data_IF_906933984952
#
_entry.id   IF_906933984952
#
_cell.length_a   1.000
_cell.length_b   1.000
_cell.length_c   1.000
_cell.angle_alpha   90.00
_cell.angle_beta   90.00
_cell.angle_gamma   90.00
#
_symmetry.space_group_name_H-M   'P 1'
#
loop_
_entity.id
_entity.type
_entity.pdbx_description
1 polymer ?
#
# COMPACT_ATOMS: atom_id res chain seq x y z
N UNK A 1 65.87 6.84 -9.96
CA UNK A 1 64.65 6.59 -11.25
C UNK A 1 64.24 5.13 -11.01
N UNK A 2 63.08 5.03 -10.31
CA UNK A 2 62.16 3.80 -10.20
C UNK A 2 60.92 3.71 -10.31
N UNK A 3 60.10 3.20 -11.13
CA UNK A 3 59.34 2.41 -11.17
C UNK A 3 58.01 2.65 -10.48
N UNK A 4 57.25 3.72 -10.83
CA UNK A 4 55.83 4.26 -10.31
C UNK A 4 54.69 3.98 -11.39
N UNK A 5 55.12 3.74 -12.87
CA UNK A 5 54.09 3.71 -13.63
C UNK A 5 53.66 2.59 -14.05
N UNK A 6 52.89 1.27 -13.30
CA UNK A 6 52.26 -0.09 -13.71
C UNK A 6 51.63 -0.53 -12.80
N UNK A 7 50.92 -0.04 -11.84
CA UNK A 7 49.88 -0.23 -10.78
C UNK A 7 48.52 0.48 -11.15
N UNK A 8 48.02 1.89 -12.43
CA UNK A 8 46.88 2.59 -12.75
C UNK A 8 46.24 2.05 -13.20
N UNK A 9 46.29 1.28 -14.29
CA UNK A 9 45.63 0.48 -15.31
C UNK A 9 44.85 -0.94 -15.25
N UNK A 10 44.84 -1.57 -13.87
CA UNK A 10 43.59 -2.40 -14.02
C UNK A 10 42.52 -2.27 -12.84
N UNK A 11 42.53 -1.26 -12.30
CA UNK A 11 41.45 -0.15 -12.28
C UNK A 11 40.10 0.32 -12.89
N UNK A 12 40.10 0.38 -14.13
CA UNK A 12 39.69 0.68 -15.34
C UNK A 12 38.29 -0.18 -15.95
N UNK A 13 38.72 -1.74 -15.59
CA UNK A 13 37.37 -2.42 -15.80
C UNK A 13 36.95 -3.27 -14.79
N UNK A 14 36.69 -1.85 -13.36
CA UNK A 14 35.24 -2.02 -12.75
C UNK A 14 34.37 -1.65 -13.67
N UNK A 15 33.84 -2.65 -14.44
CA UNK A 15 32.44 -2.74 -14.58
C UNK A 15 31.30 -1.78 -13.84
N UNK A 16 31.38 -0.90 -14.42
CA UNK A 16 29.70 -0.35 -13.82
C UNK A 16 28.87 -1.06 -13.78
N UNK A 17 28.74 -1.49 -12.37
CA UNK A 17 27.74 -2.44 -11.67
C UNK A 17 26.82 -1.57 -12.34
N UNK A 18 26.32 -1.83 -13.48
CA UNK A 18 25.28 -1.01 -14.11
C UNK A 18 23.87 -0.90 -13.00
N UNK A 19 23.90 -0.13 -12.57
CA UNK A 19 22.09 0.06 -11.97
C UNK A 19 21.40 -0.74 -12.76
N UNK A 20 20.85 -1.65 -12.07
CA UNK A 20 20.33 -2.50 -13.38
C UNK A 20 18.72 -1.95 -13.16
N UNK A 21 19.42 -1.50 -14.48
CA UNK A 21 17.65 -0.99 -14.71
C UNK A 21 17.01 -1.79 -15.24
N UNK A 22 15.96 -2.44 -13.83
CA UNK A 22 15.21 -3.35 -14.46
C UNK A 22 13.85 -2.13 -15.06
N UNK A 23 13.79 -2.95 -15.73
CA UNK A 23 12.43 -2.50 -17.10
C UNK A 23 11.17 -2.74 -16.12
N UNK A 24 11.28 -1.24 -15.90
CA UNK A 24 9.96 -1.49 -14.74
C UNK A 24 8.57 0.38 -15.72
N UNK A 25 7.51 -0.12 -15.14
CA UNK A 25 7.05 0.56 -16.01
C UNK A 25 5.43 1.28 -15.63
N UNK A 26 5.04 1.92 -15.29
CA UNK A 26 3.58 2.76 -14.94
C UNK A 26 2.65 2.47 -16.38
N UNK A 27 1.58 2.04 -16.18
CA UNK A 27 0.75 1.55 -17.24
C UNK A 27 -0.59 3.01 -17.10
N UNK A 28 -1.38 3.98 -17.46
CA UNK A 28 -2.65 4.63 -17.17
C UNK A 28 -3.36 4.05 -18.41
N UNK A 29 -4.85 3.81 -17.98
CA UNK A 29 -5.72 3.22 -18.66
C UNK A 29 -6.29 4.70 -18.99
N UNK A 30 -6.86 5.11 -20.15
CA UNK A 30 -7.58 6.05 -19.91
C UNK A 30 -8.85 5.88 -20.85
N UNK A 31 -9.88 6.79 -21.08
CA UNK A 31 -11.32 6.79 -21.86
C UNK A 31 -11.30 8.26 -22.14
N UNK A 32 -10.74 8.77 -23.29
CA UNK A 32 -10.56 9.69 -23.81
C UNK A 32 -11.89 10.46 -23.62
N UNK A 33 -12.74 9.28 -24.48
CA UNK A 33 -13.99 10.08 -24.81
C UNK A 33 -14.99 10.68 -23.66
N UNK A 34 -14.74 9.59 -22.55
CA UNK A 34 -15.42 10.04 -21.27
C UNK A 34 -14.77 10.46 -20.25
N UNK A 35 -13.74 10.51 -20.01
CA UNK A 35 -12.50 11.21 -18.92
C UNK A 35 -13.21 12.61 -19.05
N UNK A 36 -13.05 12.99 -18.01
CA UNK A 36 -13.02 14.19 -17.99
C UNK A 36 -11.74 14.96 -18.53
N UNK A 37 -11.67 16.50 -18.88
CA UNK A 37 -10.68 17.05 -18.77
C UNK A 37 -9.82 17.27 -17.58
N UNK A 38 -10.19 17.48 -16.40
CA UNK A 38 -9.67 17.50 -15.03
C UNK A 38 -8.51 16.21 -15.10
N UNK A 39 -9.12 14.75 -15.04
CA UNK A 39 -8.84 13.46 -15.09
C UNK A 39 -7.69 13.36 -15.92
N UNK A 40 -7.81 14.12 -17.39
CA UNK A 40 -6.91 13.87 -18.59
C UNK A 40 -5.68 14.67 -18.34
N UNK A 41 -5.76 15.97 -17.86
CA UNK A 41 -4.94 17.02 -17.29
C UNK A 41 -4.08 16.60 -16.18
N UNK A 42 -4.57 15.85 -15.05
CA UNK A 42 -3.80 15.06 -13.96
C UNK A 42 -3.16 13.91 -14.28
N UNK A 43 -3.70 12.85 -15.04
CA UNK A 43 -2.95 11.71 -16.11
C UNK A 43 -1.65 12.32 -16.93
N UNK A 44 -1.43 13.29 -17.60
CA UNK A 44 -0.29 14.33 -17.84
C UNK A 44 0.20 14.52 -17.16
N UNK A 45 -0.02 15.38 -15.91
CA UNK A 45 1.03 16.04 -15.20
C UNK A 45 1.37 14.64 -14.02
N UNK A 46 0.60 13.14 -14.17
CA UNK A 46 1.66 12.38 -13.34
C UNK A 46 2.57 11.53 -14.20
N UNK A 47 2.34 11.82 -15.59
CA UNK A 47 3.52 11.09 -16.33
C UNK A 47 5.06 11.77 -16.25
N UNK A 48 4.71 13.18 -16.51
CA UNK A 48 5.76 13.85 -16.06
C UNK A 48 6.33 13.67 -14.69
N UNK A 49 5.48 13.85 -13.57
CA UNK A 49 6.11 13.62 -12.52
C UNK A 49 7.06 12.33 -12.54
N UNK A 50 6.76 11.04 -12.89
CA UNK A 50 7.17 10.33 -12.81
C UNK A 50 8.26 9.99 -13.48
N UNK A 51 8.40 10.57 -14.96
CA UNK A 51 9.48 11.32 -15.85
C UNK A 51 10.83 11.74 -15.12
N UNK A 52 10.78 12.31 -14.23
CA UNK A 52 11.71 13.04 -13.67
C UNK A 52 12.37 12.10 -12.33
N UNK A 53 11.82 10.81 -12.13
CA UNK A 53 12.25 9.92 -11.04
C UNK A 53 12.25 8.76 -11.84
N UNK A 54 12.79 8.68 -13.25
CA UNK A 54 13.27 7.58 -14.37
C UNK A 54 12.12 6.75 -14.46
N UNK A 55 10.82 6.81 -13.60
CA UNK A 55 9.79 5.55 -14.02
C UNK A 55 8.66 5.81 -15.80
N UNK A 56 8.99 4.72 -16.71
CA UNK A 56 8.49 5.10 -17.57
C UNK A 56 6.78 4.60 -17.48
N UNK A 57 6.17 5.91 -18.48
CA UNK A 57 4.68 5.87 -17.91
C UNK A 57 4.53 5.52 -19.45
N UNK A 58 3.13 4.78 -19.63
CA UNK A 58 2.36 4.99 -21.01
C UNK A 58 0.96 4.70 -20.75
N UNK A 59 0.35 5.78 -21.26
CA UNK A 59 -0.94 6.15 -21.61
C UNK A 59 -1.35 5.28 -22.50
N UNK A 60 -2.48 4.70 -22.07
CA UNK A 60 -3.26 4.07 -23.33
C UNK A 60 -4.83 4.31 -23.34
N UNK A 61 -5.06 4.95 -24.42
CA UNK A 61 -6.57 5.19 -24.66
C UNK A 61 -7.53 4.31 -24.98
N UNK A 62 -8.01 3.59 -24.59
CA UNK A 62 -8.97 2.20 -24.22
C UNK A 62 -10.13 2.45 -25.74
N UNK A 63 -10.44 3.59 -25.95
CA UNK A 63 -11.75 3.93 -26.98
C UNK A 63 -11.00 3.43 -27.85
N UNK A 64 -9.59 3.31 -28.46
CA UNK A 64 -8.45 2.74 -29.65
C UNK A 64 -8.38 1.47 -29.15
N UNK A 65 -7.74 1.10 -28.47
CA UNK A 65 -7.05 -0.21 -28.47
C UNK A 65 -7.86 -1.56 -27.95
N UNK A 66 -8.70 -0.75 -26.98
CA UNK A 66 -9.48 -1.69 -25.91
C UNK A 66 -8.63 -1.82 -25.01
N UNK A 67 -9.07 -2.65 -23.54
CA UNK A 67 -7.93 -3.05 -22.95
C UNK A 67 -8.60 -4.37 -22.33
N UNK A 68 -7.69 -4.80 -21.23
CA UNK A 68 -7.45 -5.99 -20.41
C UNK A 68 -8.87 -6.18 -19.91
N UNK A 69 -9.50 -7.63 -19.56
CA UNK A 69 -10.67 -7.83 -18.70
C UNK A 69 -10.69 -7.35 -17.69
N UNK A 70 -9.82 -7.14 -16.93
CA UNK A 70 -9.73 -6.28 -15.60
C UNK A 70 -9.81 -5.60 -15.56
N UNK A 71 -9.58 -4.59 -16.39
CA UNK A 71 -9.77 -3.10 -16.53
C UNK A 71 -11.18 -2.69 -16.13
N UNK A 72 -11.75 -2.90 -15.25
CA UNK A 72 -12.86 -2.74 -15.23
C UNK A 72 -13.48 -1.47 -14.84
N UNK A 73 -12.66 -0.10 -14.74
CA UNK A 73 -12.82 1.43 -15.18
C UNK A 73 -11.89 1.92 -15.36
N UNK A 74 -11.64 4.07 -15.46
CA UNK A 74 -10.84 4.73 -15.70
C UNK A 74 -10.69 5.45 -15.21
N UNK A 75 -9.63 6.45 -14.50
CA UNK A 75 -8.20 6.12 -14.75
C UNK A 75 -7.59 5.02 -14.04
N UNK A 76 -7.13 4.02 -14.60
CA UNK A 76 -7.08 2.45 -14.22
C UNK A 76 -5.14 2.05 -14.23
N UNK A 77 -4.17 2.15 -12.64
CA UNK A 77 -2.96 2.90 -12.70
C UNK A 77 -2.75 1.10 -12.14
N UNK A 78 -1.82 0.67 -13.42
CA UNK A 78 -1.17 -0.49 -13.09
C UNK A 78 0.67 0.00 -13.36
N UNK A 79 1.66 -0.66 -11.73
CA UNK A 79 2.75 -0.61 -12.49
C UNK A 79 3.37 -1.79 -12.21
N UNK A 80 4.11 -2.08 -13.34
CA UNK A 80 4.71 -3.50 -13.87
C UNK A 80 6.16 -3.61 -13.70
N UNK A 81 6.71 -4.84 -13.19
CA UNK A 81 8.40 -4.86 -13.81
C UNK A 81 8.29 -6.70 -13.96
N UNK A 82 9.49 -7.48 -13.96
CA UNK A 82 9.97 -9.13 -14.10
C UNK A 82 8.73 -9.59 -12.81
N UNK A 83 8.89 -9.25 -12.15
CA UNK A 83 7.97 -9.69 -11.02
C UNK A 83 6.38 -10.05 -10.93
N UNK A 84 6.26 -8.75 -12.24
CA UNK A 84 4.51 -8.54 -12.78
C UNK A 84 4.27 -7.65 -12.64
N UNK A 85 2.38 -7.66 -12.85
CA UNK A 85 1.87 -6.41 -12.80
C UNK A 85 0.94 -6.13 -10.94
N UNK A 86 0.98 -5.09 -10.85
CA UNK A 86 0.68 -4.44 -9.55
C UNK A 86 -0.56 -3.22 -9.56
N UNK A 87 -1.60 -3.37 -9.16
CA UNK A 87 -3.27 -2.14 -9.42
C UNK A 87 -2.33 -1.14 -8.22
N UNK A 88 -2.84 0.00 -8.35
CA UNK A 88 -2.78 1.10 -7.39
C UNK A 88 -4.22 0.95 -7.51
N UNK A 89 -4.54 1.17 -5.89
CA UNK A 89 -6.03 1.60 -5.66
C UNK A 89 -6.08 2.69 -5.02
N UNK A 90 -6.01 3.90 -5.70
CA UNK A 90 -5.73 5.57 -4.61
C UNK A 90 -6.15 6.25 -5.98
N UNK A 91 -6.41 7.93 -5.11
CA UNK A 91 -6.69 9.45 -5.72
C UNK A 91 -5.28 9.09 -7.21
N UNK A 92 -5.67 9.13 -8.54
CA UNK A 92 -4.91 9.38 -9.36
C UNK A 92 -4.00 10.86 -9.07
N UNK A 93 -4.21 12.15 -8.41
CA UNK A 93 -4.12 13.24 -8.19
C UNK A 93 -2.90 12.95 -7.00
N UNK A 94 -2.45 11.92 -6.14
CA UNK A 94 -1.91 11.43 -5.42
C UNK A 94 -0.87 11.29 -5.61
N UNK A 95 0.14 12.06 -6.67
CA UNK A 95 0.90 11.41 -7.32
C UNK A 95 2.36 10.70 -6.07
N UNK A 96 2.64 11.41 -4.60
CA UNK A 96 3.50 11.17 -3.79
C UNK A 96 2.51 9.78 -3.19
N UNK A 97 1.75 9.18 -3.08
CA UNK A 97 1.45 8.07 -2.67
C UNK A 97 1.54 7.16 -3.88
N UNK A 98 1.24 7.50 -4.96
CA UNK A 98 1.65 6.66 -6.19
C UNK A 98 2.77 5.90 -6.12
N UNK A 99 3.83 7.06 -6.00
CA UNK A 99 5.17 7.07 -6.10
C UNK A 99 5.37 6.26 -4.63
N UNK A 100 5.28 6.08 -3.58
CA UNK A 100 5.09 5.23 -2.16
C UNK A 100 5.04 3.60 -2.56
N UNK A 101 3.55 3.57 -3.12
CA UNK A 101 3.27 2.88 -3.82
C UNK A 101 3.91 2.00 -4.81
N UNK A 102 4.57 2.32 -5.69
CA UNK A 102 6.22 1.81 -6.49
C UNK A 102 7.00 1.43 -5.86
N UNK A 103 7.51 2.41 -4.98
CA UNK A 103 8.54 2.28 -4.12
C UNK A 103 8.69 0.82 -2.62
N UNK A 104 7.43 0.97 -2.13
CA UNK A 104 6.93 -0.21 -1.51
C UNK A 104 6.71 -1.56 -2.02
N UNK A 105 6.16 -1.70 -3.33
CA UNK A 105 5.12 -2.98 -4.27
C UNK A 105 6.80 -3.45 -5.16
N UNK A 106 7.53 -2.55 -5.64
CA UNK A 106 8.39 -3.07 -6.80
C UNK A 106 9.18 -4.02 -6.72
N UNK A 107 9.60 -4.57 -5.41
CA UNK A 107 10.20 -6.34 -4.81
C UNK A 107 8.89 -7.17 -4.65
N UNK A 108 7.68 -7.26 -4.41
CA UNK A 108 6.67 -7.98 -4.31
C UNK A 108 6.27 -8.99 -4.96
N UNK A 109 6.32 -10.22 -5.05
CA UNK A 109 5.25 -11.25 -6.06
C UNK A 109 4.20 -10.74 -5.67
N UNK A 110 3.57 -11.22 -6.93
CA UNK A 110 1.52 -10.75 -6.45
C UNK A 110 1.33 -11.80 -5.75
N UNK A 111 0.53 -12.00 -4.95
CA UNK A 111 -0.48 -12.72 -4.87
C UNK A 111 -1.89 -11.81 -5.31
N UNK A 112 -2.44 -12.81 -5.65
CA UNK A 112 -4.05 -12.44 -6.44
C UNK A 112 -4.63 -12.81 -5.03
N UNK A 113 -5.48 -12.09 -4.59
CA UNK A 113 -6.97 -12.37 -3.75
C UNK A 113 -7.65 -11.51 -3.96
N UNK A 114 -8.99 -12.59 -4.34
CA UNK A 114 -10.39 -11.70 -4.19
C UNK A 114 -10.73 -11.94 -2.99
N UNK A 115 -11.43 -10.52 -2.25
CA UNK A 115 -11.77 -10.66 -0.67
C UNK A 115 -13.34 -10.41 -0.67
N UNK A 116 -13.52 -10.74 0.47
CA UNK A 116 -15.55 -10.55 0.69
C UNK A 116 -15.82 -9.06 1.27
N UNK A 117 -16.63 -8.62 0.91
CA UNK A 117 -17.63 -7.80 1.88
C UNK A 117 -19.16 -8.05 2.48
N UNK A 118 -19.42 -7.70 3.46
CA UNK A 118 -21.15 -8.10 3.74
C UNK A 118 -21.20 -7.05 4.04
N UNK A 119 -22.61 -7.38 4.30
CA UNK A 119 -23.78 -6.58 4.37
C UNK A 119 -23.98 -5.39 3.11
N UNK A 120 -23.46 -5.08 2.17
CA UNK A 120 -23.59 -4.10 1.21
C UNK A 120 -24.36 -3.40 0.28
N UNK A 121 -24.36 -2.88 -0.24
CA UNK A 121 -24.98 -2.56 -1.40
C UNK A 121 -24.80 -2.21 -2.71
N UNK A 122 -24.61 -3.21 -3.56
CA UNK A 122 -23.72 -3.21 -4.94
C UNK A 122 -24.42 -2.47 -5.74
N UNK A 123 -23.40 -1.79 -6.76
CA UNK A 123 -23.97 -1.00 -8.13
C UNK A 123 -23.07 -1.95 -8.87
N UNK A 124 -23.78 -3.11 -9.75
CA UNK A 124 -23.07 -3.74 -10.52
C UNK A 124 -23.13 -2.86 -12.64
N UNK A 125 -21.81 -2.11 -12.80
CA UNK A 125 -22.22 -1.26 -14.24
C UNK A 125 -20.92 -1.96 -15.20
N UNK A 126 -21.17 -2.34 -16.25
CA UNK A 126 -20.15 -2.60 -17.09
C UNK A 126 -19.10 -3.58 -16.67
N UNK A 127 -17.80 -3.41 -16.64
CA UNK A 127 -17.20 -4.53 -15.93
C UNK A 127 -16.48 -4.64 -15.16
N UNK A 128 -16.87 -3.17 -14.05
CA UNK A 128 -16.99 -3.21 -12.37
C UNK A 128 -18.39 -3.17 -11.84
N UNK A 129 -18.12 -2.97 -10.04
CA UNK A 129 -19.06 -2.15 -9.68
C UNK A 129 -18.79 -1.79 -8.57
N UNK A 130 -19.75 -0.86 -7.96
CA UNK A 130 -19.25 -0.31 -7.31
C UNK A 130 -19.87 -0.93 -5.72
N UNK A 131 -19.30 -0.86 -4.15
CA UNK A 131 -19.63 -1.52 -3.61
C UNK A 131 -20.14 -0.44 -2.23
N UNK A 132 -21.00 0.03 -2.04
CA UNK A 132 -21.50 1.07 -0.72
C UNK A 132 -21.32 0.13 0.45
N UNK A 133 -20.62 0.09 1.02
CA UNK A 133 -20.42 -0.26 2.31
C UNK A 133 -21.13 0.87 3.49
N UNK A 134 -21.89 0.56 4.17
CA UNK A 134 -22.73 0.68 5.27
C UNK A 134 -22.09 0.99 6.67
N UNK A 135 -21.98 2.43 7.46
CA UNK A 135 -22.09 2.47 9.23
C UNK A 135 -22.85 2.89 9.15
N UNK A 136 -23.67 2.63 10.42
CA UNK A 136 -24.43 3.10 11.03
C UNK A 136 -24.75 3.07 12.60
N UNK A 137 -25.10 4.17 12.83
CA UNK A 137 -24.53 4.65 14.62
C UNK A 137 -25.87 4.42 15.20
N UNK A 138 -25.76 3.65 16.46
CA UNK A 138 -27.01 3.50 17.04
C UNK A 138 -28.14 4.50 17.05
N UNK A 139 -29.61 4.66 17.12
CA UNK A 139 -30.39 5.61 16.90
C UNK A 139 -30.43 6.84 18.20
N UNK A 140 -30.26 8.05 17.93
CA UNK A 140 -30.22 9.31 19.09
C UNK A 140 -31.14 9.66 19.63
N UNK A 141 -31.69 10.78 20.30
CA UNK A 141 -32.95 11.50 20.55
C UNK A 141 -33.73 10.49 21.14
N UNK A 142 -35.25 10.53 21.26
CA UNK A 142 -36.33 9.73 22.47
C UNK A 142 -36.93 8.45 21.59
N UNK A 143 -36.64 7.47 21.84
CA UNK A 143 -36.48 6.38 21.26
C UNK A 143 -38.27 5.76 21.67
N UNK A 144 -39.20 5.38 20.79
CA UNK A 144 -40.28 5.11 21.09
C UNK A 144 -40.48 4.14 21.75
N UNK A 145 -41.57 4.09 22.35
CA UNK A 145 -42.32 2.80 23.31
C UNK A 145 -42.46 1.32 22.34
N UNK A 146 -41.37 0.31 23.23
CA UNK A 146 -41.23 -0.45 22.26
C UNK A 146 -40.15 -0.89 21.08
N UNK A 147 -39.86 0.46 21.29
CA UNK A 147 -38.20 -0.01 20.87
C UNK A 147 -37.47 -1.31 20.77
N UNK A 148 -36.96 -1.50 19.46
CA UNK A 148 -35.71 -2.71 19.68
C UNK A 148 -35.16 -2.42 18.40
N UNK A 149 -33.92 -2.70 18.93
CA UNK A 149 -32.70 -2.56 18.00
C UNK A 149 -33.30 -3.13 16.92
N UNK A 150 -33.64 -4.60 16.66
CA UNK A 150 -33.73 -5.35 15.42
C UNK A 150 -34.79 -4.73 14.94
N UNK A 151 -35.87 -4.25 15.13
CA UNK A 151 -36.84 -3.26 14.73
C UNK A 151 -36.43 -2.10 13.85
N UNK A 152 -35.63 -1.68 14.10
CA UNK A 152 -35.51 -0.42 13.71
C UNK A 152 -34.28 -0.89 12.33
N UNK A 153 -33.11 -1.80 12.61
CA UNK A 153 -32.52 -2.71 12.22
C UNK A 153 -33.35 -2.83 10.66
N UNK A 154 -34.19 -3.56 10.66
CA UNK A 154 -35.47 -3.98 9.40
C UNK A 154 -36.00 -2.49 8.87
N UNK A 155 -36.60 -1.94 9.68
CA UNK A 155 -36.68 -0.19 8.98
C UNK A 155 -35.99 0.21 8.30
N UNK A 156 -35.00 0.73 8.74
CA UNK A 156 -33.61 1.18 7.92
C UNK A 156 -33.44 0.31 6.94
N UNK A 157 -33.23 -0.73 6.26
CA UNK A 157 -32.94 -1.23 5.38
C UNK A 157 -33.66 -1.68 4.44
N UNK A 158 -35.28 -2.09 4.66
CA UNK A 158 -36.37 -1.45 3.87
C UNK A 158 -36.04 0.03 3.17
N UNK A 159 -36.28 1.35 4.05
CA UNK A 159 -35.42 2.58 3.38
C UNK A 159 -34.42 2.42 2.54
N UNK A 160 -33.13 2.25 3.12
CA UNK A 160 -32.13 1.97 2.39
C UNK A 160 -31.98 1.28 1.00
N UNK A 161 -32.83 0.01 0.66
CA UNK A 161 -33.43 -0.63 -0.38
C UNK A 161 -34.01 0.20 -1.18
N UNK A 162 -35.10 0.90 -0.67
CA UNK A 162 -35.67 2.60 -1.34
C UNK A 162 -35.00 3.34 -2.03
N UNK A 163 -33.86 3.90 -1.38
CA UNK A 163 -33.44 5.11 -1.40
C UNK A 163 -31.85 4.58 -2.56
N UNK A 164 -31.13 3.25 -2.31
CA UNK A 164 -30.14 2.87 -3.27
C UNK A 164 -31.06 1.97 -4.33
N UNK A 165 -32.48 2.45 -4.72
CA UNK A 165 -32.60 1.51 -5.96
C UNK A 165 -32.04 0.78 -7.04
N UNK A 166 -30.84 1.80 -7.55
CA UNK A 166 -30.31 0.79 -8.78
C UNK A 166 -28.90 0.05 -8.16
N UNK A 167 -28.88 -0.06 -6.82
CA UNK A 167 -28.14 -0.95 -6.26
C UNK A 167 -28.90 -2.26 -5.62
N UNK A 168 -28.29 -2.88 -5.46
CA UNK A 168 -29.01 -4.31 -5.15
C UNK A 168 -28.06 -4.82 -3.88
N UNK A 169 -28.91 -5.00 -2.58
CA UNK A 169 -28.45 -5.44 -1.29
C UNK A 169 -27.68 -6.83 -1.44
N UNK A 170 -26.19 -6.87 -1.26
CA UNK A 170 -26.01 -8.28 -0.72
C UNK A 170 -25.18 -8.61 0.72
N UNK A 171 -25.53 -9.79 0.92
CA UNK A 171 -24.98 -10.28 2.23
C UNK A 171 -23.32 -10.37 2.35
N UNK A 172 -22.92 -11.04 0.71
CA UNK A 172 -21.88 -11.30 0.90
C UNK A 172 -21.39 -11.30 -0.61
N UNK A 173 -20.59 -10.20 -1.27
CA UNK A 173 -19.98 -10.62 -2.53
C UNK A 173 -18.32 -10.36 -2.39
N UNK A 174 -17.72 -10.95 -3.12
CA UNK A 174 -16.41 -10.85 -3.50
C UNK A 174 -15.81 -9.94 -4.27
N UNK A 175 -14.93 -9.08 -3.97
CA UNK A 175 -14.88 -7.90 -4.51
C UNK A 175 -12.86 -8.06 -5.00
N UNK A 176 -12.92 -7.42 -6.71
CA UNK A 176 -11.54 -7.81 -6.89
C UNK A 176 -10.76 -6.27 -7.32
N UNK A 177 -9.70 -6.25 -7.83
CA UNK A 177 -8.74 -4.82 -7.84
C UNK A 177 -10.05 -4.07 -8.91
N UNK A 178 -10.61 -4.62 -9.91
CA UNK A 178 -11.30 -3.66 -10.66
C UNK A 178 -12.89 -2.80 -9.91
N UNK A 179 -12.67 -3.57 -8.57
CA UNK A 179 -14.08 -2.85 -8.27
C UNK A 179 -13.79 -1.99 -7.37
N UNK A 180 -14.63 -0.11 -7.18
CA UNK A 180 -14.35 0.43 -6.43
C UNK A 180 -15.26 0.11 -4.94
N UNK A 181 -15.26 0.54 -3.37
CA UNK A 181 -15.78 0.88 -2.49
C UNK A 181 -16.28 2.87 -2.89
N UNK A 182 -17.14 3.11 -1.67
CA UNK A 182 -17.63 3.94 -1.10
C UNK A 182 -18.28 3.77 0.54
N UNK A 183 -17.97 4.15 1.13
CA UNK A 183 -18.70 4.03 2.72
C UNK A 183 -19.55 5.38 2.79
N UNK A 184 -20.85 4.71 3.35
CA UNK A 184 -21.84 5.96 3.38
C UNK A 184 -21.77 5.80 5.08
N UNK A 185 -21.70 6.89 5.83
CA UNK A 185 -22.25 6.87 7.41
C UNK A 185 -23.62 7.73 7.29
N UNK A 186 -24.26 7.10 8.57
CA UNK A 186 -25.58 7.70 8.46
C UNK A 186 -25.98 7.72 9.83
N UNK A 187 -26.06 8.43 10.75
CA UNK A 187 -26.21 8.86 12.25
C UNK A 187 -27.89 9.58 12.37
N UNK A 188 -28.89 8.41 12.79
CA UNK A 188 -30.56 8.72 12.84
C UNK A 188 -30.31 9.40 14.10
N UNK A 189 -31.85 10.62 14.00
CA UNK A 189 -32.12 11.03 15.11
C UNK A 189 -33.97 10.98 15.69
N UNK A 190 -34.17 10.19 16.57
CA UNK A 190 -35.72 10.41 17.00
C UNK A 190 -35.93 11.47 17.57
N UNK A 191 -37.12 11.84 17.13
CA UNK A 191 -37.44 13.54 17.38
C UNK A 191 -38.57 13.35 18.15
N UNK A 192 -38.66 13.99 19.38
CA UNK A 192 -40.50 13.75 19.87
C UNK A 192 -41.47 13.27 19.63
N UNK A 193 -41.63 14.04 18.15
CA UNK A 193 -42.75 14.45 17.58
C UNK A 193 -42.92 12.95 16.28
N UNK A 194 -42.08 11.70 16.53
CA UNK A 194 -42.32 11.00 15.73
C UNK A 194 -41.41 11.03 14.45
N UNK A 195 -41.29 12.54 14.12
CA UNK A 195 -40.42 12.28 12.71
C UNK A 195 -38.81 12.03 12.96
N UNK A 196 -38.14 10.96 12.41
CA UNK A 196 -37.12 11.04 12.33
C UNK A 196 -36.01 11.62 11.21
N UNK A 197 -34.67 11.82 11.34
CA UNK A 197 -34.02 12.42 10.79
C UNK A 197 -32.50 11.57 10.58
N UNK A 198 -32.40 11.82 9.63
CA UNK A 198 -30.46 11.14 9.36
C UNK A 198 -29.52 12.13 8.54
N UNK A 199 -28.73 12.19 9.38
CA UNK A 199 -27.54 12.70 8.98
C UNK A 199 -26.62 11.59 7.84
N UNK A 200 -25.83 12.34 7.07
CA UNK A 200 -25.08 11.15 6.53
C UNK A 200 -23.96 11.73 6.06
N UNK A 201 -22.70 11.05 6.11
CA UNK A 201 -21.62 11.40 5.31
C UNK A 201 -20.88 10.68 3.90
N UNK A 202 -20.46 10.53 3.33
CA UNK A 202 -19.65 9.81 2.29
C UNK A 202 -17.85 10.29 2.16
N UNK A 203 -17.34 8.58 2.51
CA UNK A 203 -15.74 8.93 2.29
C UNK A 203 -15.31 8.12 1.07
N UNK A 204 -14.27 8.11 0.14
CA UNK A 204 -13.80 7.35 -0.62
C UNK A 204 -13.39 6.19 0.08
N UNK A 205 -13.02 5.38 -1.04
CA UNK A 205 -12.08 4.15 -0.95
C UNK A 205 -10.79 4.45 -0.36
N UNK A 206 -10.37 5.74 -0.84
CA UNK A 206 -8.94 5.87 -0.83
C UNK A 206 -8.06 6.67 0.50
N UNK A 207 -9.75 7.38 1.25
CA UNK A 207 -9.62 8.45 2.25
C UNK A 207 -10.48 8.25 3.49
N UNK A 208 -10.90 7.26 4.66
CA UNK A 208 -11.67 6.94 4.96
C UNK A 208 -11.89 7.58 6.41
N UNK A 209 -11.22 9.34 6.37
CA UNK A 209 -10.92 10.03 7.50
C UNK A 209 -11.40 10.74 7.19
N UNK A 210 -11.64 11.65 5.73
CA UNK A 210 -11.85 13.06 5.71
C UNK A 210 -13.12 12.42 4.51
N UNK A 211 -14.49 12.88 4.92
CA UNK A 211 -15.51 12.65 4.01
C UNK A 211 -15.86 13.68 2.66
N UNK A 212 -15.60 12.92 1.87
CA UNK A 212 -15.77 13.77 0.34
C UNK A 212 -17.32 14.40 0.09
N UNK A 213 -18.36 14.00 1.07
CA UNK A 213 -19.70 14.63 0.83
C UNK A 213 -19.97 14.53 2.55
N UNK A 214 -21.15 15.84 3.11
CA UNK A 214 -21.77 15.79 4.41
C UNK A 214 -23.32 16.65 4.31
N UNK A 215 -24.21 15.52 4.80
CA UNK A 215 -25.71 15.83 4.87
C UNK A 215 -25.85 16.40 6.16
N UNK A 216 -25.73 17.24 7.32
CA UNK A 216 -26.01 17.54 8.51
C UNK A 216 -27.36 18.45 8.55
N UNK A 217 -27.13 20.10 7.77
CA UNK A 217 -27.93 20.79 7.86
C UNK A 217 -28.13 21.08 6.54
N UNK A 218 -29.73 21.18 5.94
CA UNK A 218 -30.24 20.59 6.43
C UNK A 218 -30.39 18.80 7.02
N UNK A 219 -30.34 17.90 7.44
CA UNK A 219 -30.31 16.32 7.76
C UNK A 219 -32.03 15.94 6.95
N UNK A 220 -31.21 14.55 6.26
CA UNK A 220 -33.09 13.90 5.47
C UNK A 220 -33.77 13.60 6.91
N UNK A 221 -35.03 13.67 6.55
CA UNK A 221 -35.89 13.27 7.25
C UNK A 221 -37.18 12.58 6.48
N UNK A 222 -37.59 12.31 7.31
CA UNK A 222 -38.74 11.24 7.15
C UNK A 222 -40.30 11.18 8.60
N UNK A 223 -41.41 10.89 8.17
CA UNK A 223 -42.58 10.33 9.26
C UNK A 223 -42.02 8.68 9.69
N UNK A 224 -41.18 8.04 9.07
CA UNK A 224 -41.01 6.83 9.84
C UNK A 224 -39.53 6.78 9.53
N UNK A 225 -38.67 5.63 10.25
CA UNK A 225 -37.26 4.92 9.94
C UNK A 225 -37.07 4.76 8.24
N UNK A 226 -38.08 4.07 7.60
CA UNK A 226 -37.78 3.61 6.27
C UNK A 226 -37.76 4.82 5.73
N UNK A 227 -38.53 5.81 5.33
CA UNK A 227 -38.34 7.23 5.05
C UNK A 227 -37.83 7.88 5.09
N UNK A 228 -37.00 7.97 6.46
CA UNK A 228 -36.07 9.16 6.56
C UNK A 228 -34.76 8.22 5.81
N UNK A 229 -34.32 6.91 6.28
CA UNK A 229 -33.06 6.08 5.81
C UNK A 229 -33.48 6.40 3.64
N UNK A 230 -34.63 6.59 3.61
CA UNK A 230 -34.91 6.12 2.17
C UNK A 230 -34.49 7.76 0.88
N UNK A 231 -34.86 8.82 2.25
CA UNK A 231 -34.41 9.92 1.82
C UNK A 231 -32.87 10.16 1.66
N UNK A 232 -32.39 9.52 2.77
CA UNK A 232 -30.89 10.23 3.29
C UNK A 232 -30.28 9.14 2.45
N UNK A 233 -30.55 7.98 1.67
CA UNK A 233 -29.68 7.43 0.98
C UNK A 233 -30.07 7.52 -0.27
N UNK A 234 -30.93 7.92 -0.87
CA UNK A 234 -31.23 8.47 -1.98
C UNK A 234 -30.38 9.77 -2.80
N UNK A 235 -30.53 11.17 -1.54
CA UNK A 235 -29.10 11.88 -1.68
C UNK A 235 -28.05 11.50 -1.91
N UNK A 236 -27.20 10.48 -0.68
CA UNK A 236 -26.25 9.89 -0.61
C UNK A 236 -25.97 9.51 -2.19
N UNK A 237 -26.90 8.54 -2.68
CA UNK A 237 -26.55 7.64 -4.35
C UNK A 237 -26.52 9.06 -5.34
N UNK A 238 -26.96 9.55 -5.04
CA UNK A 238 -27.24 10.95 -6.11
C UNK A 238 -25.63 12.07 -6.17
N UNK A 239 -25.01 11.82 -5.02
CA UNK A 239 -23.79 12.65 -4.51
C UNK A 239 -22.78 11.48 -5.37
N UNK A 240 -22.83 10.15 -4.53
CA UNK A 240 -22.19 8.86 -5.03
C UNK A 240 -22.17 9.28 -6.61
N UNK A 241 -23.34 9.12 -7.83
CA UNK A 241 -23.24 9.49 -8.71
C UNK A 241 -22.42 10.37 -9.36
N UNK A 242 -22.93 11.49 -9.04
CA UNK A 242 -21.91 12.61 -9.22
C UNK A 242 -20.43 12.77 -8.90
N UNK A 243 -19.75 12.35 -7.70
CA UNK A 243 -18.49 11.97 -7.54
C UNK A 243 -17.55 11.19 -8.58
N UNK A 244 -18.26 10.02 -8.74
CA UNK A 244 -18.00 9.21 -9.25
C UNK A 244 -17.83 9.80 -11.35
N UNK A 245 -18.40 10.43 -11.43
CA UNK A 245 -17.97 11.81 -12.77
C UNK A 245 -17.17 12.70 -12.70
N UNK A 246 -17.70 13.61 -11.43
CA UNK A 246 -17.11 14.69 -11.46
C UNK A 246 -15.90 14.87 -10.47
N UNK A 247 -15.76 14.18 -9.41
CA UNK A 247 -14.47 14.60 -8.44
C UNK A 247 -13.71 15.36 -9.05
N UNK A 248 -12.83 16.47 -8.27
CA UNK A 248 -11.70 16.91 -8.53
C UNK A 248 -10.91 16.71 -7.40
N UNK A 249 -11.07 15.47 -6.74
CA UNK A 249 -10.41 14.75 -5.78
C UNK A 249 -9.37 13.97 -6.09
N UNK A 250 -9.96 13.60 -7.22
CA UNK A 250 -9.02 12.15 -7.86
C UNK A 250 -9.66 10.72 -7.46
N UNK A 251 -10.94 11.06 -7.34
CA UNK A 251 -12.11 9.77 -7.39
C UNK A 251 -13.15 9.41 -8.39
N UNK A 252 -13.00 10.34 -9.47
CA UNK A 252 -13.55 10.34 -10.37
C UNK A 252 -13.30 9.03 -11.42
N UNK A 253 -14.39 7.90 -12.00
CA UNK A 253 -13.97 6.46 -12.74
C UNK A 253 -15.04 6.68 -13.73
N UNK A 254 -14.39 6.68 -14.79
CA UNK A 254 -15.46 5.72 -15.93
C UNK A 254 -15.39 4.38 -16.34
N UNK A 255 -16.38 3.58 -16.03
CA UNK A 255 -16.48 2.44 -16.37
C UNK A 255 -16.24 1.78 -18.12
N UNK A 256 -15.07 0.81 -17.71
CA UNK A 256 -15.18 0.63 -18.66
C UNK A 256 -16.01 -1.03 -19.58
N UNK A 257 -16.26 -0.37 -21.13
CA UNK A 257 -17.26 -1.20 -21.39
C UNK A 257 -17.62 -2.74 -21.63
N UNK A 258 -18.25 -3.61 -21.26
CA UNK A 258 -18.36 -4.70 -21.85
C UNK A 258 -17.93 -5.53 -23.17
N UNK A 259 -17.08 -4.74 -23.66
CA UNK A 259 -16.53 -5.03 -25.62
C UNK A 259 -15.58 -4.13 -25.63
N UNK A 260 -14.86 -4.75 -26.89
CA UNK A 260 -13.42 -4.37 -27.09
C UNK A 260 -12.10 -4.94 -26.10
N UNK A 261 -12.08 -6.02 -25.52
CA UNK A 261 -11.16 -6.98 -24.79
C UNK A 261 -10.04 -7.19 -25.73
N UNK A 262 -8.74 -6.67 -24.86
CA UNK A 262 -7.77 -6.72 -25.76
C UNK A 262 -6.77 -7.34 -24.54
N UNK A 263 -6.50 -8.39 -24.87
CA UNK A 263 -5.46 -8.92 -24.14
C UNK A 263 -4.10 -7.95 -23.72
N UNK A 264 -3.40 -8.09 -22.95
CA UNK A 264 -2.03 -7.77 -22.12
C UNK A 264 -0.84 -8.10 -23.27
N UNK A 265 -1.13 -9.08 -24.28
CA UNK A 265 -0.10 -9.30 -24.91
C UNK A 265 -0.20 -8.56 -26.56
N UNK A 266 -1.69 -8.72 -26.72
CA UNK A 266 -1.92 -7.35 -27.55
C UNK A 266 -1.78 -6.12 -27.77
N UNK A 267 -1.80 -5.91 -26.88
CA UNK A 267 -0.59 -4.14 -26.38
C UNK A 267 0.56 -4.32 -25.82
N UNK A 268 1.33 -5.09 -26.45
CA UNK A 268 2.85 -5.51 -26.18
C UNK A 268 3.15 -5.26 -24.63
N UNK A 269 1.87 -5.63 -23.65
CA UNK A 269 2.21 -5.70 -22.25
C UNK A 269 2.62 -6.93 -21.25
N UNK A 270 3.40 -7.68 -22.10
CA UNK A 270 3.72 -8.77 -21.49
C UNK A 270 4.58 -8.54 -20.33
N UNK A 271 4.58 -9.69 -19.65
CA UNK A 271 5.58 -9.45 -18.07
C UNK A 271 7.36 -9.12 -18.53
N UNK A 272 7.85 -7.97 -17.86
CA UNK A 272 9.32 -7.61 -18.24
C UNK A 272 10.46 -8.25 -17.91
N UNK A 273 10.95 -8.48 -18.51
CA UNK A 273 12.61 -9.25 -18.51
C UNK A 273 12.79 -9.03 -16.91
N UNK A 274 13.84 -10.06 -15.65
CA UNK A 274 14.55 -9.61 -15.10
C UNK A 274 16.10 -9.11 -15.63
N UNK A 275 16.66 -8.87 -14.53
CA UNK A 275 18.55 -8.45 -15.44
C UNK A 275 18.83 -9.43 -15.16
N UNK A 276 19.37 -9.53 -15.71
CA UNK A 276 21.24 -11.04 -16.33
C UNK A 276 21.34 -10.44 -14.74
N UNK A 277 21.87 -11.66 -14.03
CA UNK A 277 23.12 -11.51 -12.93
C UNK A 277 24.41 -11.22 -12.97
N UNK A 278 25.13 -10.49 -12.35
CA UNK A 278 26.87 -10.34 -12.44
C UNK A 278 27.14 -12.22 -12.04
N UNK A 279 27.71 -12.64 -13.20
CA UNK A 279 28.69 -14.14 -12.50
C UNK A 279 30.08 -13.96 -11.77
N UNK A 280 30.36 -12.72 -10.98
CA UNK A 280 31.71 -12.24 -11.14
C UNK A 280 31.70 -12.63 -9.41
N UNK A 281 32.81 -14.01 -9.54
CA UNK A 281 32.88 -14.75 -8.69
C UNK A 281 34.45 -14.66 -8.34
N UNK A 282 35.29 -13.75 -8.72
CA UNK A 282 37.17 -14.08 -8.31
C UNK A 282 36.72 -12.44 -7.58
N UNK A 283 36.94 -12.53 -6.29
CA UNK A 283 37.31 -11.28 -5.25
C UNK A 283 38.37 -11.36 -4.65
N UNK A 284 39.32 -10.64 -4.36
CA UNK A 284 40.49 -11.04 -3.48
C UNK A 284 40.41 -11.07 -1.97
N UNK A 285 40.81 -12.18 -1.13
CA UNK A 285 40.30 -12.12 0.06
C UNK A 285 40.58 -10.58 0.81
N UNK A 286 39.09 -10.18 1.32
CA UNK A 286 39.36 -9.29 2.14
C UNK A 286 39.09 -9.45 3.62
N UNK A 287 39.83 -8.67 4.53
CA UNK A 287 39.44 -8.74 5.71
C UNK A 287 37.46 -7.83 6.30
N UNK A 288 36.99 -8.29 6.52
CA UNK A 288 35.62 -8.01 7.09
C UNK A 288 35.33 -7.58 8.39
N UNK A 289 34.55 -6.37 8.45
CA UNK A 289 34.76 -5.78 9.78
C UNK A 289 33.81 -6.72 10.87
N UNK A 290 34.21 -6.64 12.37
CA UNK A 290 33.44 -7.29 13.29
C UNK A 290 32.35 -6.48 13.50
N UNK A 291 32.12 -5.40 13.54
CA UNK A 291 30.97 -4.24 13.85
C UNK A 291 30.49 -4.05 12.64
N UNK A 292 29.35 -4.02 12.16
CA UNK A 292 28.64 -2.77 11.30
C UNK A 292 28.07 -2.19 11.21
N UNK A 293 27.33 -0.93 10.90
CA UNK A 293 26.53 0.41 11.68
C UNK A 293 25.55 0.90 10.43
N UNK A 294 24.62 1.16 10.31
CA UNK A 294 23.61 1.47 9.45
C UNK A 294 23.89 2.70 8.73
N UNK A 295 24.64 2.38 7.22
CA UNK A 295 24.88 3.53 6.41
C UNK A 295 23.72 4.34 6.00
N UNK A 296 22.53 3.66 5.23
CA UNK A 296 21.27 3.82 4.55
C UNK A 296 20.89 3.26 4.06
N UNK A 297 19.80 3.27 2.73
CA UNK A 297 19.13 2.33 2.15
C UNK A 297 20.35 2.16 0.93
N UNK A 298 19.81 0.79 0.16
CA UNK A 298 20.76 0.76 -0.61
C UNK A 298 20.90 1.38 -2.41
N UNK A 299 19.91 2.21 -2.15
CA UNK A 299 20.01 3.40 -3.03
C UNK A 299 18.53 4.51 -2.77
N UNK A 300 18.70 5.48 -3.66
CA UNK A 300 18.17 6.55 -3.37
C UNK A 300 16.53 6.18 -3.32
N UNK A 301 16.77 5.31 -4.31
CA UNK A 301 15.25 4.82 -4.71
C UNK A 301 13.98 3.60 -3.99
N UNK A 302 14.98 3.21 -2.88
CA UNK A 302 14.84 2.22 -2.23
C UNK A 302 14.27 2.24 -0.96
N UNK A 303 13.24 1.78 -0.08
CA UNK A 303 13.31 2.62 1.32
C UNK A 303 14.18 1.90 1.93
N UNK A 304 14.89 1.89 3.28
CA UNK A 304 15.37 1.66 4.48
C UNK A 304 14.43 0.11 4.95
N UNK A 305 13.51 0.34 5.02
CA UNK A 305 12.23 -0.24 5.73
C UNK A 305 10.91 0.08 5.11
N UNK A 306 10.18 -0.81 4.43
CA UNK A 306 9.10 -0.61 3.88
C UNK A 306 7.94 -1.50 4.57
N UNK A 307 6.90 -1.06 4.47
CA UNK A 307 5.73 -2.13 4.61
C UNK A 307 4.42 -1.72 3.96
N UNK A 308 3.59 -2.90 3.95
CA UNK A 308 2.20 -2.71 3.71
C UNK A 308 1.17 -3.88 4.03
N UNK A 309 0.10 -3.58 3.75
CA UNK A 309 -1.02 -4.55 4.20
C UNK A 309 -1.08 -5.55 3.14
N UNK A 310 -1.12 -6.92 3.39
CA UNK A 310 -1.82 -8.25 2.16
C UNK A 310 -2.57 -7.31 1.23
N UNK A 311 -3.19 -7.96 -0.25
CA UNK A 311 -4.26 -7.32 -0.53
C UNK A 311 -5.81 -7.71 0.05
N UNK A 312 -6.40 -6.65 0.03
CA UNK A 312 -6.45 -5.54 -1.13
C UNK A 312 -6.23 -4.35 -0.51
N UNK A 313 -5.59 -4.27 0.36
CA UNK A 313 -5.00 -3.24 1.31
C UNK A 313 -3.58 -2.26 1.05
N UNK A 314 -2.68 -2.77 0.23
CA UNK A 314 -1.43 -2.56 -0.04
C UNK A 314 -1.34 -1.28 -0.53
N UNK A 315 -2.32 -0.52 -0.57
CA UNK A 315 -2.34 1.20 -1.24
C UNK A 315 -2.25 1.82 0.82
N UNK A 316 -2.28 1.06 1.61
CA UNK A 316 -1.90 1.64 2.58
C UNK A 316 -0.54 1.20 3.20
N UNK A 317 -0.06 1.02 2.57
CA UNK A 317 1.77 0.85 2.31
C UNK A 317 2.45 1.99 2.86
N UNK A 318 3.62 2.40 3.13
CA UNK A 318 4.10 2.85 3.84
C UNK A 318 6.04 2.32 4.15
N UNK A 319 6.45 3.70 4.04
CA UNK A 319 8.01 3.14 4.49
C UNK A 319 8.61 4.46 5.90
N UNK A 320 9.73 3.87 6.30
CA UNK A 320 10.34 4.54 7.12
C UNK A 320 12.14 5.07 6.83
N UNK A 321 11.94 6.32 6.65
CA UNK A 321 13.22 7.05 6.43
C UNK A 321 14.69 7.02 7.18
N UNK A 322 13.85 6.93 8.37
CA UNK A 322 14.93 7.29 9.58
C UNK A 322 15.01 5.68 9.70
N UNK A 323 16.66 5.01 9.81
CA UNK A 323 16.94 3.53 10.82
C UNK A 323 18.19 3.68 11.63
N UNK A 324 18.88 3.54 12.52
CA UNK A 324 20.03 2.90 12.91
C UNK A 324 20.43 1.77 13.36
N UNK A 325 20.92 1.22 13.55
CA UNK A 325 21.39 -0.26 14.28
C UNK A 325 23.19 -0.78 13.74
N UNK A 326 23.09 -2.13 14.35
CA UNK A 326 24.15 -2.37 14.19
C UNK A 326 24.38 -3.77 14.11
N UNK A 327 25.08 -4.71 13.77
CA UNK A 327 25.23 -6.15 13.41
C UNK A 327 26.68 -6.19 14.05
N UNK A 328 27.39 -7.35 15.69
CA UNK A 328 28.25 -7.50 15.46
C UNK A 328 28.63 -8.95 15.64
N UNK A 329 29.45 -9.51 15.11
CA UNK A 329 30.31 -10.74 15.14
C UNK A 329 31.34 -11.16 16.14
N UNK A 330 30.69 -11.93 17.33
CA UNK A 330 31.57 -12.61 18.18
C UNK A 330 32.86 -13.14 18.18
N UNK A 331 32.90 -14.17 16.82
CA UNK A 331 33.98 -14.75 16.49
C UNK A 331 33.73 -15.23 14.56
N UNK A 332 34.75 -14.66 14.50
CA UNK A 332 35.18 -14.87 12.69
C UNK A 332 33.98 -13.77 11.93
N UNK A 333 33.43 -14.24 11.20
CA UNK A 333 32.25 -13.84 10.36
C UNK A 333 30.73 -14.58 9.98
N UNK A 334 30.92 -15.24 11.13
CA UNK A 334 29.77 -16.10 11.12
C UNK A 334 28.62 -15.62 11.60
N UNK A 335 27.34 -15.35 11.02
CA UNK A 335 26.17 -14.92 10.98
C UNK A 335 25.70 -15.74 12.09
N UNK A 336 25.68 -17.15 12.58
CA UNK A 336 25.31 -17.86 13.68
C UNK A 336 25.47 -17.46 15.51
N UNK A 337 26.96 -16.06 15.33
CA UNK A 337 27.12 -15.64 16.41
C UNK A 337 26.65 -14.25 16.34
N UNK A 338 25.90 -13.57 15.48
CA UNK A 338 25.42 -12.24 14.95
C UNK A 338 24.72 -11.59 16.36
N UNK A 339 25.18 -10.72 16.83
CA UNK A 339 24.09 -9.72 17.84
C UNK A 339 23.69 -8.78 16.64
N UNK A 340 22.28 -8.39 16.64
CA UNK A 340 22.04 -7.29 16.07
C UNK A 340 21.18 -6.95 16.38
N UNK A 341 20.77 -4.93 16.62
CA UNK A 341 20.20 -4.19 17.20
C UNK A 341 19.81 -2.93 16.21
N UNK A 342 18.69 -3.44 15.79
CA UNK A 342 18.08 -2.09 14.78
C UNK A 342 17.01 -1.39 15.90
N UNK A 343 17.24 -0.20 15.40
CA UNK A 343 15.93 0.95 15.70
C UNK A 343 15.55 1.89 14.79
N UNK A 344 14.16 2.12 14.56
CA UNK A 344 13.69 2.71 13.70
C UNK A 344 12.77 4.19 14.34
N UNK A 345 13.00 5.23 13.53
CA UNK A 345 12.62 6.55 13.98
C UNK A 345 10.66 6.45 14.06
N UNK A 346 9.73 6.64 14.59
CA UNK A 346 9.07 6.23 14.83
C UNK A 346 7.95 7.40 13.45
N UNK A 347 8.41 8.46 13.91
CA UNK A 347 8.02 9.77 13.62
C UNK A 347 8.37 9.76 12.05
N UNK A 348 9.81 8.92 11.52
CA UNK A 348 9.91 9.03 10.56
C UNK A 348 9.21 8.30 9.03
N UNK A 349 8.13 7.77 9.87
CA UNK A 349 7.08 7.17 8.51
C UNK A 349 6.63 8.16 7.74
N UNK A 350 5.91 7.84 6.43
CA UNK A 350 5.94 8.12 5.51
C UNK A 350 4.33 7.69 4.44
N UNK A 351 3.29 8.03 4.46
CA UNK A 351 2.42 7.16 4.05
C UNK A 351 2.75 7.57 2.46
N UNK A 352 2.88 8.58 1.84
CA UNK A 352 2.67 9.30 0.87
C UNK A 352 1.67 10.48 0.42
N UNK A 353 1.08 10.79 1.55
CA UNK A 353 0.24 11.57 2.14
C UNK A 353 0.41 12.74 3.13
N UNK A 354 0.41 13.55 3.65
CA UNK A 354 0.75 14.52 4.77
C UNK A 354 -0.38 14.13 6.02
N UNK A 355 -2.10 14.46 5.26
CA UNK A 355 -2.94 13.92 6.62
C UNK A 355 -3.17 12.60 6.64
N UNK A 356 -2.94 11.47 6.22
CA UNK A 356 -2.98 10.16 6.36
C UNK A 356 -1.50 10.07 7.29
N UNK A 357 -0.33 10.69 6.93
CA UNK A 357 0.84 10.24 8.19
C UNK A 357 0.97 11.01 9.60
N UNK A 358 -0.11 11.56 9.06
CA UNK A 358 -0.49 12.74 10.60
C UNK A 358 -1.17 11.83 11.35
N UNK A 359 -2.04 11.14 10.62
CA UNK A 359 -3.89 10.25 10.98
C UNK A 359 -2.61 8.95 11.89
N UNK A 360 -1.65 8.62 11.25
CA UNK A 360 -1.31 7.56 11.77
C UNK A 360 -0.09 7.60 12.97
N UNK A 361 0.82 8.56 12.82
CA UNK A 361 1.51 8.82 13.43
C UNK A 361 0.66 9.06 15.09
N UNK A 362 -0.34 10.33 15.03
CA UNK A 362 -1.27 10.44 16.23
C UNK A 362 -1.88 9.20 16.88
N UNK A 363 -2.97 8.82 15.80
CA UNK A 363 -4.27 8.11 16.39
C UNK A 363 -3.24 6.54 16.60
N UNK A 364 -2.72 6.42 15.55
CA UNK A 364 -2.03 4.61 15.50
C UNK A 364 -1.13 4.19 16.36
N UNK A 365 0.29 5.02 16.07
CA UNK A 365 1.70 4.93 16.50
C UNK A 365 2.01 5.63 17.56
N UNK A 366 0.97 6.57 18.11
CA UNK A 366 1.20 7.48 19.53
C UNK A 366 2.59 8.46 19.47
N UNK A 367 3.33 8.83 18.27
CA UNK A 367 4.76 8.86 18.31
C UNK A 367 5.32 9.42 19.67
N UNK A 368 4.44 10.38 20.21
CA UNK A 368 5.27 11.17 21.18
C UNK A 368 5.57 10.01 22.61
N UNK A 369 4.54 8.93 22.59
CA UNK A 369 4.39 8.30 23.60
C UNK A 369 5.64 6.87 23.34
N UNK A 370 5.64 6.70 22.18
CA UNK A 370 6.48 5.61 21.34
C UNK A 370 7.45 6.16 20.08
N UNK A 371 8.24 7.00 20.33
CA UNK A 371 9.00 7.64 19.65
C UNK A 371 10.08 6.57 18.44
N UNK A 372 10.11 5.17 19.17
CA UNK A 372 11.22 4.59 18.49
C UNK A 372 10.10 2.74 18.26
N UNK A 373 10.95 2.43 17.20
CA UNK A 373 9.96 0.58 17.55
C UNK A 373 11.95 0.10 17.34
N UNK A 374 12.06 -1.23 17.96
CA UNK A 374 12.91 -1.78 17.97
C UNK A 374 13.06 -3.09 17.47
N UNK A 375 13.68 -3.44 17.03
CA UNK A 375 14.16 -5.09 16.95
C UNK A 375 15.59 -5.51 17.25
N UNK A 376 15.17 -6.56 18.15
CA UNK A 376 16.73 -7.18 18.72
C UNK A 376 16.55 -8.83 17.91
N UNK A 377 17.97 -8.94 17.83
CA UNK A 377 18.43 -10.43 17.10
C UNK A 377 17.92 -11.22 19.08
N UNK A 378 17.55 -12.87 18.17
CA UNK A 378 17.92 -13.88 19.38
C UNK A 378 18.90 -15.03 19.18
N UNK A 379 18.26 -15.07 17.33
CA UNK A 379 19.16 -16.18 17.03
C UNK A 379 19.37 -16.16 15.21
N UNK A 380 20.36 -16.43 14.54
CA UNK A 380 20.49 -16.63 13.13
C UNK A 380 20.26 -18.24 12.66
N UNK A 381 20.09 -19.06 11.63
CA UNK A 381 19.66 -20.20 11.57
C UNK A 381 19.90 -20.11 10.14
N UNK A 382 20.71 -20.98 9.63
CA UNK A 382 20.73 -21.18 7.60
C UNK A 382 22.21 -22.00 7.81
N UNK A 383 21.82 -22.58 6.47
CA UNK A 383 23.53 -23.39 6.14
C UNK A 383 24.49 -22.21 5.56
N UNK A 384 25.70 -23.04 5.70
CA UNK A 384 26.86 -21.90 5.22
C UNK A 384 26.74 -20.41 6.08
N UNK A 385 26.70 -19.80 7.22
CA UNK A 385 26.63 -19.05 7.68
C UNK A 385 27.90 -17.53 7.52
N UNK A 386 28.51 -18.15 7.48
CA UNK A 386 29.85 -17.41 7.19
C UNK A 386 30.18 -16.42 5.78
N UNK A 387 29.92 -14.97 6.33
CA UNK A 387 29.75 -14.21 5.20
C UNK A 387 31.68 -14.11 4.49
N UNK A 388 31.29 -13.78 2.96
CA UNK A 388 31.96 -13.81 1.96
C UNK A 388 31.97 -12.75 1.02
N UNK A 389 33.38 -12.00 0.45
CA UNK A 389 33.08 -10.80 -0.03
C UNK A 389 32.28 -11.42 -1.42
N UNK A 390 31.12 -10.83 -2.32
CA UNK A 390 30.42 -11.10 -3.98
C UNK A 390 29.27 -12.32 -3.34
N UNK A 391 29.51 -13.07 -2.28
CA UNK A 391 28.84 -14.04 -2.25
C UNK A 391 27.46 -13.92 -1.28
N UNK A 392 26.42 -13.76 -1.64
CA UNK A 392 24.87 -13.72 -0.97
C UNK A 392 24.59 -14.85 -0.07
N UNK A 393 24.93 -14.63 1.24
CA UNK A 393 24.73 -15.83 2.51
C UNK A 393 22.89 -15.69 3.43
N UNK A 394 22.20 -16.59 2.75
CA UNK A 394 20.85 -16.43 3.44
C UNK A 394 20.74 -17.26 4.63
N UNK A 395 20.17 -16.37 5.28
CA UNK A 395 19.46 -17.06 7.23
C UNK A 395 18.16 -16.44 6.97
N UNK A 396 17.33 -17.62 8.39
CA UNK A 396 16.57 -16.95 9.26
C UNK A 396 16.84 -16.55 9.95
N UNK A 397 16.54 -14.89 10.21
CA UNK A 397 16.59 -14.57 11.69
C UNK A 397 15.62 -14.16 12.57
N UNK A 398 15.35 -14.94 13.89
CA UNK A 398 14.37 -15.15 14.89
C UNK A 398 15.01 -13.71 15.89
N UNK A 399 14.04 -12.77 15.77
CA UNK A 399 14.26 -11.47 16.75
C UNK A 399 12.92 -11.28 17.64
N UNK A 400 13.38 -10.41 18.50
CA UNK A 400 11.91 -9.65 19.32
C UNK A 400 12.14 -8.43 18.42
N UNK A 401 10.58 -8.24 18.10
CA UNK A 401 9.95 -6.73 17.66
C UNK A 401 9.45 -6.63 18.32
N UNK A 402 9.73 -4.84 19.21
CA UNK A 402 8.88 -4.27 20.03
C UNK A 402 8.52 -2.97 18.82
N UNK A 403 6.93 -2.91 19.51
CA UNK A 403 6.17 -2.10 18.57
C UNK A 403 5.15 -1.29 19.69
N UNK A 404 5.07 -0.16 19.88
CA UNK A 404 4.01 0.98 21.08
C UNK A 404 4.31 0.42 22.23
N UNK A 405 5.48 0.04 23.12
CA UNK A 405 6.17 -0.46 24.06
C UNK A 405 5.72 -1.98 23.95
N UNK A 406 5.11 -2.65 23.68
CA UNK A 406 4.96 -4.31 23.10
C UNK A 406 6.10 -5.08 22.37
N UNK A 407 6.28 -6.14 23.06
CA UNK A 407 7.24 -7.30 22.14
C UNK A 407 6.43 -8.90 22.47
N UNK A 408 7.09 -8.92 20.69
CA UNK A 408 6.84 -10.44 20.07
C UNK A 408 7.85 -10.79 19.19
N UNK A 409 7.96 -11.97 19.02
CA UNK A 409 8.83 -12.43 18.32
C UNK A 409 8.48 -12.64 16.85
N UNK A 410 9.36 -12.42 16.07
CA UNK A 410 8.95 -12.31 14.85
C UNK A 410 10.59 -13.53 13.73
N UNK A 411 10.08 -13.66 12.69
CA UNK A 411 11.14 -14.37 11.74
C UNK A 411 11.30 -13.53 10.63
N UNK A 412 12.22 -13.58 10.87
CA UNK A 412 12.61 -12.50 9.36
C UNK A 412 13.42 -13.65 8.41
N UNK A 413 13.13 -13.80 6.86
CA UNK A 413 14.36 -14.26 6.08
C UNK A 413 15.21 -12.99 5.62
N UNK A 414 16.60 -13.17 6.29
CA UNK A 414 17.42 -12.34 5.66
C UNK A 414 18.82 -12.76 4.32
N UNK A 415 18.90 -11.52 3.20
CA UNK A 415 20.07 -11.82 2.66
C UNK A 415 21.42 -11.22 3.03
N UNK A 416 22.31 -11.75 3.33
CA UNK A 416 23.15 -10.63 3.68
C UNK A 416 24.56 -11.14 2.85
N UNK A 417 25.25 -9.77 2.32
CA UNK A 417 26.46 -9.92 0.72
C UNK A 417 27.42 -9.05 1.14
N UNK A 418 28.24 -9.05 1.93
CA UNK A 418 29.39 -8.02 1.37
C UNK A 418 29.47 -7.90 0.18
N UNK A 419 29.89 -6.43 -0.08
CA UNK A 419 29.60 -5.97 -1.70
C UNK A 419 30.89 -4.88 -1.71
N UNK A 420 31.68 -3.96 -2.48
CA UNK A 420 32.40 -2.76 -2.86
C UNK A 420 31.71 -2.17 -3.71
N UNK A 421 31.39 -1.04 -2.99
CA UNK A 421 30.18 -0.31 -4.06
C UNK A 421 31.15 0.92 -5.14
N UNK A 422 30.61 1.70 -5.49
CA UNK A 422 31.51 2.42 -6.43
C UNK A 422 32.47 3.37 -6.15
N UNK A 423 32.60 3.68 -5.10
CA UNK A 423 34.11 4.39 -4.49
C UNK A 423 35.08 2.80 -4.23
N UNK A 424 34.45 1.81 -4.57
CA UNK A 424 35.80 1.14 -3.83
C UNK A 424 35.43 0.27 -2.40
N UNK A 425 34.55 1.34 -1.38
CA UNK A 425 34.22 0.56 -0.40
C UNK A 425 33.38 -0.38 0.79
N UNK A 426 33.95 -0.72 1.34
CA UNK A 426 33.58 -2.09 1.88
C UNK A 426 32.21 -2.01 2.31
N UNK A 427 30.88 -2.70 2.26
CA UNK A 427 29.64 -2.86 2.64
C UNK A 427 29.33 -3.91 2.88
N UNK A 428 28.25 -3.76 3.93
CA UNK A 428 27.34 -5.18 3.66
C UNK A 428 25.91 -4.61 3.39
N UNK A 429 25.93 -5.35 2.66
CA UNK A 429 24.18 -4.94 1.99
C UNK A 429 23.16 -6.20 2.37
N UNK A 430 22.22 -6.22 3.16
CA UNK A 430 21.09 -6.65 3.83
C UNK A 430 19.72 -6.29 3.19
N UNK A 431 18.83 -7.71 2.43
CA UNK A 431 17.40 -7.81 2.02
C UNK A 431 16.84 -8.58 3.22
N UNK A 432 15.94 -8.23 3.47
CA UNK A 432 14.98 -9.08 4.92
C UNK A 432 13.47 -8.70 4.72
N UNK A 433 12.99 -9.92 4.71
CA UNK A 433 11.37 -9.37 5.50
C UNK A 433 10.73 -10.23 6.35
N UNK A 434 9.64 -9.82 6.24
CA UNK A 434 8.78 -10.58 7.79
C UNK A 434 7.40 -9.64 7.83
N UNK A 435 6.82 -10.59 8.49
CA UNK A 435 5.50 -10.54 8.98
C UNK A 435 5.27 -10.31 9.86
N UNK A 436 4.00 -9.45 10.19
CA UNK A 436 3.70 -9.76 11.76
C UNK A 436 1.88 -9.90 11.09
N UNK A 437 1.38 -11.15 11.87
CA UNK A 437 0.51 -11.94 11.78
C UNK A 437 -0.90 -11.93 12.23
N UNK A 438 -0.38 -11.12 13.64
CA UNK A 438 -1.53 -10.79 14.55
C UNK A 438 -0.82 -9.30 15.07
N UNK A 439 -1.50 -8.27 14.20
CA UNK A 439 -0.86 -6.75 14.64
C UNK A 439 -1.91 -6.27 15.63
N UNK A 440 -2.98 -6.84 15.63
CA UNK A 440 -4.10 -6.37 16.95
C UNK A 440 -3.67 -6.95 18.07
N UNK A 441 -3.53 -8.34 18.11
CA UNK A 441 -3.35 -9.00 19.37
C UNK A 441 -1.77 -9.30 19.71
N UNK A 442 -0.95 -9.23 18.79
CA UNK A 442 0.70 -8.70 19.44
C UNK A 442 0.65 -7.39 19.17
N UNK A 443 0.37 -5.96 19.04
CA UNK A 443 0.54 -4.65 19.15
C UNK A 443 -0.25 -3.73 19.38
N UNK A 444 -1.82 -4.33 19.30
CA UNK A 444 -3.05 -3.62 19.79
C UNK A 444 -2.81 -2.11 18.64
N UNK A 445 -2.17 -2.32 17.44
CA UNK A 445 -2.24 -1.60 16.53
C UNK A 445 -3.86 -1.79 15.25
N UNK A 446 -4.85 -1.11 15.37
CA UNK A 446 -5.77 -1.72 14.13
C UNK A 446 -5.32 -1.32 13.06
N UNK A 447 -5.65 -2.01 12.05
CA UNK A 447 -5.44 -2.25 10.35
C UNK A 447 -6.23 -1.45 9.79
N UNK A 448 -6.28 -0.90 8.38
CA UNK A 448 -7.40 -0.32 7.70
C UNK A 448 -8.29 -1.30 7.56
N UNK A 449 -9.39 -0.16 7.10
CA UNK A 449 -10.92 -0.91 7.11
C UNK A 449 -10.46 -2.52 5.87
N UNK A 450 -10.69 -3.54 5.87
CA UNK A 450 -10.83 -4.35 5.06
C UNK A 450 -11.14 -5.56 5.62
N UNK A 451 -10.59 -6.66 4.98
CA UNK A 451 -10.61 -8.30 5.38
C UNK A 451 -10.21 -8.44 6.65
N UNK A 452 -10.45 -9.58 7.43
CA UNK A 452 -9.61 -9.61 8.53
C UNK A 452 -8.78 -10.25 8.33
N UNK A 453 -8.51 -11.19 7.53
CA UNK A 453 -6.70 -11.61 7.07
C UNK A 453 -5.72 -10.85 6.92
N UNK A 454 -6.29 -9.78 6.16
CA UNK A 454 -5.47 -8.89 5.57
C UNK A 454 -5.23 -7.23 6.16
N UNK A 455 -6.44 -7.15 6.93
CA UNK A 455 -6.05 -6.01 7.66
C UNK A 455 -5.27 -6.12 9.15
N UNK A 456 -4.79 -7.58 9.80
CA UNK A 456 -4.69 -8.16 10.69
C UNK A 456 -3.05 -8.51 10.61
N UNK A 457 -2.80 -8.33 9.48
CA UNK A 457 -1.61 -8.69 8.67
C UNK A 457 -0.61 -7.60 8.13
N UNK A 458 0.58 -7.80 8.58
CA UNK A 458 1.04 -6.33 7.56
C UNK A 458 2.87 -7.04 7.49
N UNK A 459 2.97 -6.79 6.08
CA UNK A 459 4.43 -7.03 5.34
C UNK A 459 5.52 -6.20 5.67
N UNK A 460 6.50 -6.32 5.98
CA UNK A 460 7.72 -6.05 6.06
C UNK A 460 8.84 -6.27 5.09
N UNK A 461 9.80 -4.57 5.26
CA UNK A 461 11.05 -5.24 4.03
C UNK A 461 11.77 -4.09 4.27
N UNK A 462 13.18 -4.67 4.36
CA UNK A 462 14.10 -4.42 4.88
C UNK A 462 14.80 -3.82 3.73
N UNK A 463 15.77 -2.87 3.29
CA UNK A 463 16.93 -2.75 2.28
C UNK A 463 17.63 -1.68 2.48
N UNK A 464 19.01 -2.48 3.46
CA UNK A 464 19.96 -1.22 3.85
C UNK A 464 21.67 -1.93 3.75
N UNK A 465 22.27 -0.75 3.34
CA UNK A 465 23.78 -0.69 3.62
C UNK A 465 24.35 -0.55 4.94
N UNK A 466 25.20 -1.47 5.35
CA UNK A 466 26.00 -1.26 6.56
C UNK A 466 27.53 -0.99 5.86
N UNK A 467 27.80 0.15 7.08
CA UNK A 467 29.25 0.15 6.95
C UNK A 467 30.19 -0.29 7.91
N UNK A 468 31.11 -0.61 8.08
CA UNK A 468 32.63 -1.47 8.76
C UNK A 468 32.19 0.02 10.00
N UNK A 469 32.06 -0.12 11.09
CA UNK A 469 32.52 0.65 12.31
C UNK A 469 34.22 0.65 12.23
N UNK A 470 35.04 1.73 12.08
CA UNK A 470 35.89 2.15 12.76
C UNK A 470 36.56 2.11 13.97
#
# INVERSE_FOLDING_TARGET
MPKYITFLLILLSFSTIAQQNTDEELIIFVQKSTDSPFTLDNVNALEAYLLERNITTKIIDIDKTGAPKEVGYTPFIVYRNHIGRKIFKGRYTSHKRLLNFIRTVRRLPIEEVDYKEENVFVWEHERSKLVIKLKITDPKGVLPLGFTLDKFKREYLKGLKEGFAPATYQKAISVSNSDELIYCNFYPYLAKNGKVYVSSEIHSHYDCHTPIYQQFDPAASGASVSKAFSAAAKGSLAEIQRQVVESTLGDAMNYTKNENITPWEALKLSVLKAAEKSDQTDFPTIELPKEWIVAGPIDENTPILAFNFPPPLRHYGGEFTAATGNISFNEGQDLETAIGKFVVKVASIDMGEDELTEAVTESMLYVDKHPTATLVFKKVIGDHLNLSLGRVTTATVQANLTILGKTAPVLATAQFEPILDENGALRLQIYAQFSIDNLKGSYTVAGPDGPAEANNKMLFRVNLLMKGKE
#
